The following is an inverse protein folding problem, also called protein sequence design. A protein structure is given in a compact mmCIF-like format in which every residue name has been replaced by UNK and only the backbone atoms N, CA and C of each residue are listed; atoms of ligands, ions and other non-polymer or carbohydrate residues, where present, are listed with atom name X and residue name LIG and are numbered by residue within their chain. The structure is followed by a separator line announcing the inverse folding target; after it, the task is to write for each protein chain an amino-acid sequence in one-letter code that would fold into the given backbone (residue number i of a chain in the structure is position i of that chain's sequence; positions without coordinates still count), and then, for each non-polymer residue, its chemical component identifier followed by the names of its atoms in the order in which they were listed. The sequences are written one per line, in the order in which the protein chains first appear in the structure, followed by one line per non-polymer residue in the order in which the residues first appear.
data_IF_379341165779
#
_entry.id   IF_379341165779
#
_cell.length_a   1.000
_cell.length_b   1.000
_cell.length_c   1.000
_cell.angle_alpha   90.00
_cell.angle_beta   90.00
_cell.angle_gamma   90.00
#
_symmetry.space_group_name_H-M   'P 1'
#
loop_
_entity.id
_entity.type
_entity.pdbx_description
1 polymer ?
#
# COMPACT_ATOMS: atom_id res chain seq x y z
N UNK A 1 -5.07 14.34 10.55
CA UNK A 1 -3.59 14.85 10.17
C UNK A 1 -3.23 14.49 8.89
N UNK A 2 -3.67 13.26 7.65
CA UNK A 2 -3.16 13.18 6.55
C UNK A 2 -4.50 12.62 5.89
N UNK A 3 -5.19 13.73 4.88
CA UNK A 3 -6.25 13.48 4.18
C UNK A 3 -5.53 13.04 2.86
N UNK A 4 -6.14 11.56 2.43
CA UNK A 4 -6.33 10.90 1.35
C UNK A 4 -7.31 10.74 -0.04
N UNK A 5 -6.47 11.47 -1.16
CA UNK A 5 -7.30 11.23 -2.12
C UNK A 5 -7.72 10.00 -2.91
N UNK A 6 -8.41 9.22 -2.80
CA UNK A 6 -8.43 7.67 -2.40
C UNK A 6 -8.25 7.43 -3.99
N UNK A 7 -8.73 8.15 -4.77
CA UNK A 7 -8.41 7.68 -6.52
C UNK A 7 -8.20 8.89 -7.31
N UNK A 8 -7.40 8.66 -8.34
CA UNK A 8 -7.51 9.49 -9.45
C UNK A 8 -9.21 9.78 -10.28
N UNK A 9 -9.65 10.83 -10.42
CA UNK A 9 -10.50 11.06 -10.80
C UNK A 9 -10.43 11.79 -12.51
N UNK A 10 -11.06 11.36 -13.71
CA UNK A 10 -10.58 11.40 -15.06
C UNK A 10 -11.62 12.46 -15.83
N UNK A 11 -12.47 12.88 -14.11
CA UNK A 11 -13.69 13.65 -14.79
C UNK A 11 -13.58 15.20 -14.52
N UNK A 12 -12.47 15.47 -13.63
CA UNK A 12 -12.48 16.46 -12.29
C UNK A 12 -11.19 17.06 -13.21
N UNK A 13 -10.94 17.96 -13.86
CA UNK A 13 -9.87 18.90 -14.16
C UNK A 13 -8.57 18.81 -12.61
N UNK A 14 -7.41 18.54 -13.08
CA UNK A 14 -6.51 18.14 -11.85
C UNK A 14 -6.20 19.31 -10.98
N UNK A 15 -6.43 20.34 -11.75
CA UNK A 15 -5.99 22.05 -11.06
C UNK A 15 -7.16 22.61 -10.24
N UNK A 16 -8.50 21.79 -10.30
CA UNK A 16 -9.62 21.90 -9.40
C UNK A 16 -9.85 21.13 -8.17
N UNK A 17 -8.96 19.70 -8.38
CA UNK A 17 -8.87 18.35 -7.70
C UNK A 17 -7.50 19.34 -6.73
N UNK A 18 -6.47 19.93 -7.40
CA UNK A 18 -5.39 20.71 -6.17
C UNK A 18 -6.09 21.69 -5.46
N UNK A 19 -6.42 22.58 -6.10
CA UNK A 19 -7.59 23.79 -5.44
C UNK A 19 -7.91 23.21 -4.35
N UNK A 20 -9.08 22.21 -4.39
CA UNK A 20 -9.76 22.03 -3.18
C UNK A 20 -9.15 21.65 -2.13
N UNK A 21 -7.77 20.31 -2.72
CA UNK A 21 -7.24 19.91 -1.13
C UNK A 21 -6.73 20.93 -0.69
N UNK A 22 -5.98 21.70 -1.49
CA UNK A 22 -5.15 22.83 -0.75
C UNK A 22 -5.85 23.79 0.10
N UNK A 23 -7.22 24.13 -0.05
CA UNK A 23 -8.26 24.86 0.58
C UNK A 23 -8.96 24.01 2.14
N UNK A 24 -8.45 22.37 1.82
CA UNK A 24 -8.74 21.87 2.94
C UNK A 24 -7.69 21.97 3.64
N UNK A 25 -7.07 21.97 3.95
CA UNK A 25 -5.22 22.04 4.28
C UNK A 25 -5.17 23.77 5.14
N UNK A 26 -5.06 24.54 4.11
CA UNK A 26 -5.08 25.92 4.65
C UNK A 26 -6.76 26.65 5.27
N UNK A 27 -7.69 25.66 5.49
CA UNK A 27 -8.43 25.93 6.37
C UNK A 27 -8.63 24.74 7.97
N UNK A 28 -7.08 24.41 7.79
CA UNK A 28 -6.99 23.76 9.07
C UNK A 28 -7.52 22.50 8.86
N UNK A 29 -8.27 21.68 8.45
CA UNK A 29 -9.03 20.41 8.57
C UNK A 29 -8.28 19.01 7.89
N UNK A 30 -7.19 19.20 7.63
CA UNK A 30 -6.14 18.73 7.15
C UNK A 30 -4.68 19.07 7.59
N UNK A 31 -3.89 17.96 8.13
CA UNK A 31 -2.86 19.03 8.18
C UNK A 31 -1.53 18.49 6.33
N UNK A 32 -1.90 17.07 6.49
CA UNK A 32 -1.19 17.25 5.21
C UNK A 32 -2.21 16.36 3.82
N UNK A 33 -2.04 16.30 2.58
CA UNK A 33 -2.84 15.11 1.63
C UNK A 33 -1.73 14.32 1.02
N UNK A 34 -2.62 13.31 0.57
CA UNK A 34 -1.67 12.66 0.00
C UNK A 34 -2.42 11.66 -0.91
N UNK A 35 -2.38 10.91 -2.17
CA UNK A 35 -3.08 10.21 -2.92
C UNK A 35 -3.08 8.70 -3.16
N UNK A 36 -4.22 8.18 -3.28
CA UNK A 36 -4.09 6.73 -3.48
C UNK A 36 -4.95 6.61 -5.23
N UNK A 37 -3.96 5.15 -5.71
CA UNK A 37 -4.43 4.89 -7.13
C UNK A 37 -4.38 5.68 -8.12
N UNK A 38 -2.99 5.88 -8.01
CA UNK A 38 -2.78 6.63 -9.74
C UNK A 38 -1.58 6.44 -9.99
N UNK A 39 -1.18 6.87 -11.28
CA UNK A 39 0.00 6.60 -12.43
C UNK A 39 0.96 7.62 -11.73
N UNK A 40 1.98 7.52 -11.73
CA UNK A 40 3.18 8.11 -11.41
C UNK A 40 3.38 9.77 -12.07
N UNK A 41 3.07 9.79 -12.89
CA UNK A 41 3.46 10.93 -14.54
C UNK A 41 2.31 12.11 -13.72
N UNK A 42 0.72 11.12 -13.05
CA UNK A 42 -0.49 11.91 -12.21
C UNK A 42 0.07 12.69 -11.43
N UNK A 43 0.44 12.03 -10.64
CA UNK A 43 1.57 12.40 -8.73
C UNK A 43 2.38 13.44 -9.26
N UNK A 44 3.10 13.44 -10.62
CA UNK A 44 4.27 14.05 -10.94
C UNK A 44 3.77 15.53 -11.32
N UNK A 45 2.90 15.54 -11.77
CA UNK A 45 1.97 16.64 -12.91
C UNK A 45 1.22 17.67 -11.53
N UNK A 46 0.92 16.54 -10.74
CA UNK A 46 -0.28 17.65 -9.50
C UNK A 46 0.74 18.23 -8.71
N UNK A 47 1.94 17.50 -8.06
CA UNK A 47 2.93 18.33 -7.12
C UNK A 47 3.67 19.31 -7.94
N UNK A 48 3.85 19.13 -9.71
CA UNK A 48 4.50 20.41 -10.69
C UNK A 48 3.65 21.61 -10.14
N UNK A 49 2.46 21.16 -10.25
CA UNK A 49 1.28 22.51 -10.40
C UNK A 49 1.12 22.75 -8.97
N UNK A 50 1.50 22.38 -8.11
CA UNK A 50 1.43 22.22 -6.58
C UNK A 50 2.43 23.47 -6.02
N UNK A 51 3.43 23.38 -6.70
CA UNK A 51 4.57 23.86 -6.32
C UNK A 51 4.64 25.34 -7.48
N UNK A 52 4.49 25.17 -8.35
CA UNK A 52 4.41 26.22 -9.36
C UNK A 52 3.22 27.63 -8.69
N UNK A 53 2.06 27.25 -8.03
CA UNK A 53 1.10 27.63 -7.51
C UNK A 53 0.91 28.02 -5.82
N UNK A 54 2.02 27.63 -5.57
CA UNK A 54 2.76 27.77 -3.66
C UNK A 54 0.77 26.99 -3.28
N UNK A 55 0.92 26.20 -2.88
CA UNK A 55 -0.07 24.90 -2.74
C UNK A 55 0.16 24.13 -2.16
N UNK A 56 -0.37 23.30 -1.19
CA UNK A 56 -0.30 21.81 -0.44
C UNK A 56 0.17 20.70 -1.82
N UNK A 57 1.26 20.36 -1.63
CA UNK A 57 1.63 18.92 -2.24
C UNK A 57 1.18 17.76 -1.55
N UNK A 58 0.64 16.77 -2.74
CA UNK A 58 0.81 15.06 -1.97
C UNK A 58 2.09 14.85 -1.58
N UNK A 59 2.35 14.36 -0.38
CA UNK A 59 3.35 13.97 0.66
C UNK A 59 3.13 12.20 0.85
N UNK A 60 2.34 11.66 0.27
CA UNK A 60 2.25 10.57 0.62
C UNK A 60 1.24 9.56 -0.51
N UNK A 61 2.23 8.87 -0.69
CA UNK A 61 1.25 8.08 -2.12
C UNK A 61 0.93 6.57 -1.34
N UNK A 62 -0.57 6.06 -1.51
CA UNK A 62 -1.02 4.64 -0.90
C UNK A 62 -1.80 4.02 -2.57
N UNK A 63 -0.60 2.88 -2.43
CA UNK A 63 -0.51 2.11 -4.00
C UNK A 63 -1.38 0.44 -3.56
N UNK A 64 -1.26 -0.45 -4.34
CA UNK A 64 -1.38 -1.87 -4.06
C UNK A 64 0.05 -2.46 -4.27
N UNK A 65 0.35 -2.60 -3.16
CA UNK A 65 1.82 -2.86 -3.06
C UNK A 65 2.22 -4.14 -2.04
N UNK A 66 2.67 -5.15 -2.19
CA UNK A 66 3.54 -6.78 -1.29
C UNK A 66 3.58 -7.74 -2.61
N UNK A 67 4.63 -8.53 -1.88
CA UNK A 67 5.34 -9.72 -2.04
C UNK A 67 4.92 -10.72 -3.71
N UNK A 68 3.33 -10.46 -4.00
CA UNK A 68 2.97 -11.06 -5.03
C UNK A 68 2.18 -10.27 -5.79
N UNK A 69 2.21 -8.58 -5.84
CA UNK A 69 1.84 -7.76 -6.72
C UNK A 69 2.36 -6.37 -6.25
N UNK A 70 3.97 -6.94 -7.20
CA UNK A 70 5.08 -5.49 -7.20
C UNK A 70 5.14 -4.46 -8.43
N UNK A 71 4.17 -3.81 -9.28
CA UNK A 71 4.14 -3.52 -10.65
C UNK A 71 4.47 -1.82 -10.11
N UNK A 72 3.96 -1.22 -8.56
CA UNK A 72 4.44 -0.10 -8.34
C UNK A 72 6.44 -0.04 -8.25
N UNK A 73 6.61 -1.42 -8.45
CA UNK A 73 8.19 -1.68 -8.95
C UNK A 73 8.87 -0.94 -9.63
N UNK A 74 8.29 -0.34 -10.93
CA UNK A 74 8.47 -0.19 -12.28
C UNK A 74 8.47 1.07 -12.41
N UNK A 75 7.19 2.03 -12.17
CA UNK A 75 7.80 3.54 -11.82
C UNK A 75 7.66 4.20 -10.60
N UNK A 76 6.33 4.11 -9.74
CA UNK A 76 6.21 4.29 -9.03
C UNK A 76 6.85 4.45 -7.92
N UNK A 77 7.14 3.61 -7.25
CA UNK A 77 8.32 3.60 -5.69
C UNK A 77 9.89 4.35 -6.84
N UNK A 78 9.67 4.20 -7.01
CA UNK A 78 11.19 4.92 -7.94
C UNK A 78 10.90 6.48 -7.84
N UNK A 79 9.87 6.71 -8.04
CA UNK A 79 9.21 8.16 -8.58
C UNK A 79 9.36 8.51 -7.36
N UNK A 80 8.82 8.08 -6.22
CA UNK A 80 8.29 8.73 -5.22
C UNK A 80 9.74 8.50 -3.85
N UNK A 81 10.45 7.54 -4.37
CA UNK A 81 12.15 7.85 -3.58
C UNK A 81 12.66 8.88 -3.73
N UNK A 82 12.85 9.39 -5.25
CA UNK A 82 13.32 10.61 -5.42
C UNK A 82 12.64 11.65 -5.46
N UNK A 83 11.16 11.47 -5.11
CA UNK A 83 10.62 12.98 -4.62
C UNK A 83 10.35 13.17 -2.90
N UNK A 84 11.12 11.81 -2.56
CA UNK A 84 10.60 11.87 -1.20
C UNK A 84 9.14 11.78 -0.43
N UNK A 85 8.39 11.30 -1.32
CA UNK A 85 7.01 10.83 -1.17
C UNK A 85 7.01 9.22 -0.19
N UNK A 86 6.63 9.81 0.97
CA UNK A 86 5.97 8.44 1.30
C UNK A 86 5.16 7.30 0.54
N UNK A 87 5.44 6.31 0.91
CA UNK A 87 5.17 5.47 0.44
C UNK A 87 4.03 4.49 1.78
N UNK A 88 2.66 4.42 1.53
CA UNK A 88 1.34 3.84 2.44
C UNK A 88 0.83 3.01 1.88
N UNK A 89 1.57 1.57 1.33
CA UNK A 89 0.48 0.65 0.79
C UNK A 89 -0.15 -0.02 1.33
N UNK A 90 -1.46 0.02 0.59
CA UNK A 90 -2.88 -1.34 1.01
C UNK A 90 -2.47 -3.03 1.16
N UNK A 91 -3.81 -3.75 1.22
CA UNK A 91 -3.55 -4.90 0.92
C UNK A 91 -1.70 -5.73 1.30
N UNK A 92 -0.95 -5.50 2.66
CA UNK A 92 0.40 -6.40 2.39
C UNK A 92 0.29 -7.74 2.60
N UNK A 93 -0.72 -8.13 3.25
CA UNK A 93 -0.41 -9.21 3.65
C UNK A 93 -1.42 -10.29 2.12
N UNK A 94 -1.95 -9.50 1.04
CA UNK A 94 -2.21 -9.96 -0.48
C UNK A 94 -3.91 -10.77 0.22
N UNK A 95 -4.56 -10.11 0.57
CA UNK A 95 -6.02 -10.47 1.87
C UNK A 95 -6.30 -11.77 2.12
N UNK A 96 -4.79 -12.02 2.78
CA UNK A 96 -3.80 -13.11 3.73
C UNK A 96 -3.24 -14.62 3.20
N UNK A 97 -3.55 -14.03 1.72
CA UNK A 97 -2.12 -14.96 0.75
C UNK A 97 -1.18 -15.09 1.54
N UNK A 98 -0.34 -14.40 1.61
CA UNK A 98 0.80 -14.09 2.28
C UNK A 98 0.57 -13.90 4.02
N UNK A 99 -0.49 -14.80 4.60
CA UNK A 99 -0.12 -14.76 6.09
C UNK A 99 -0.33 -16.47 6.77
N UNK A 100 -0.53 -17.11 5.73
CA UNK A 100 -1.38 -18.38 5.84
C UNK A 100 -0.16 -19.33 4.90
N UNK A 101 -0.04 -20.57 6.08
CA UNK A 101 0.36 -22.14 5.06
C UNK A 101 0.07 -21.81 3.73
N UNK A 102 0.68 -22.96 3.04
CA UNK A 102 -0.24 -22.61 1.45
C UNK A 102 -1.37 -24.67 1.96
N UNK A 103 -2.26 -23.86 0.82
CA UNK A 103 -3.49 -24.99 0.99
C UNK A 103 -4.42 -24.77 2.14
N UNK A 104 -4.07 -24.30 3.32
CA UNK A 104 -5.14 -23.73 4.60
C UNK A 104 -6.06 -22.55 3.58
N UNK A 105 -7.32 -22.64 3.46
CA UNK A 105 -8.16 -22.49 3.28
C UNK A 105 -9.40 -21.30 4.17
N UNK A 106 -9.40 -19.91 4.30
CA UNK A 106 -9.64 -19.67 5.84
C UNK A 106 -11.35 -19.30 4.98
N UNK A 107 -12.44 -19.12 5.75
CA UNK A 107 -13.51 -18.11 5.50
C UNK A 107 -13.28 -16.72 4.83
N UNK A 108 -12.71 -15.73 5.28
CA UNK A 108 -11.95 -14.82 4.40
C UNK A 108 -11.95 -15.07 2.72
N UNK A 109 -10.81 -16.28 2.73
CA UNK A 109 -10.05 -16.58 1.09
C UNK A 109 -11.42 -16.90 0.44
N UNK A 110 -12.09 -17.66 1.07
CA UNK A 110 -13.57 -18.23 0.73
C UNK A 110 -14.45 -17.26 -0.11
N UNK A 111 -14.80 -15.92 0.79
CA UNK A 111 -15.60 -15.03 0.46
C UNK A 111 -15.62 -13.62 0.10
N UNK A 112 -14.04 -13.24 0.14
CA UNK A 112 -13.75 -12.23 -0.39
C UNK A 112 -13.34 -12.17 -1.40
N UNK A 113 -14.43 -12.01 -2.12
CA UNK A 113 -15.00 -11.78 -3.94
C UNK A 113 -13.63 -10.83 -4.34
N UNK A 114 -13.30 -9.91 -3.76
CA UNK A 114 -12.54 -8.44 -4.05
C UNK A 114 -10.88 -8.89 -4.17
N UNK A 115 -10.51 -10.06 -3.27
CA UNK A 115 -9.45 -10.59 -3.13
C UNK A 115 -9.30 -11.42 -3.91
N UNK A 116 -10.36 -12.46 -4.39
CA UNK A 116 -10.28 -13.14 -5.58
C UNK A 116 -9.84 -12.74 -7.10
N UNK A 117 -10.79 -11.73 -7.25
CA UNK A 117 -10.46 -10.97 -8.17
C UNK A 117 -9.15 -10.19 -8.91
N UNK A 118 -8.69 -9.99 -7.73
CA UNK A 118 -6.73 -9.38 -7.34
C UNK A 118 -5.89 -10.58 -7.74
N UNK A 119 -6.09 -11.85 -7.17
CA UNK A 119 -5.12 -12.69 -7.08
C UNK A 119 -5.08 -13.88 -7.44
N UNK A 120 -6.58 -14.44 -7.88
CA UNK A 120 -6.97 -15.62 -8.63
C UNK A 120 -6.22 -15.76 -10.29
N UNK A 121 -6.36 -15.18 -10.68
CA UNK A 121 -5.50 -15.33 -12.06
C UNK A 121 -4.23 -15.18 -12.30
N UNK A 122 -3.62 -14.86 -10.99
CA UNK A 122 -1.57 -15.21 -11.05
C UNK A 122 -1.89 -15.89 -9.75
N UNK A 123 -2.62 -16.69 -9.42
CA UNK A 123 -2.74 -17.88 -8.12
C UNK A 123 -1.44 -18.45 -8.11
N UNK A 124 -1.14 -19.55 -9.93
CA UNK A 124 -0.55 -20.71 -10.14
C UNK A 124 1.25 -19.62 -9.57
N UNK A 125 1.53 -18.31 -10.32
CA UNK A 125 2.65 -17.99 -10.25
C UNK A 125 3.11 -17.19 -8.95
N UNK A 126 1.77 -16.89 -8.08
CA UNK A 126 1.93 -16.36 -6.99
C UNK A 126 2.29 -17.54 -5.64
N UNK A 127 2.33 -18.82 -6.31
CA UNK A 127 2.53 -19.88 -5.17
C UNK A 127 4.26 -20.01 -5.06
N UNK A 128 5.04 -19.95 -5.76
CA UNK A 128 6.46 -20.10 -5.56
C UNK A 128 7.01 -19.15 -4.62
N UNK A 129 6.15 -17.45 -4.38
CA UNK A 129 6.51 -17.04 -3.74
C UNK A 129 6.04 -16.84 -2.30
N UNK A 130 4.87 -17.59 -1.95
CA UNK A 130 4.00 -18.05 -1.14
C UNK A 130 4.67 -19.08 -0.38
N UNK A 131 5.30 -20.16 -1.48
CA UNK A 131 6.36 -21.19 -0.48
C UNK A 131 7.23 -21.11 -0.40
N UNK A 132 7.89 -19.81 -0.83
CA UNK A 132 9.42 -19.34 -0.20
C UNK A 132 8.70 -18.64 1.40
N UNK A 133 8.08 -17.94 1.21
CA UNK A 133 7.72 -16.75 2.83
C UNK A 133 7.08 -18.25 3.97
N UNK A 134 6.39 -18.83 3.61
CA UNK A 134 7.18 -20.43 4.46
C UNK A 134 7.53 -20.61 4.65
N UNK A 135 8.70 -21.02 4.02
CA UNK A 135 9.85 -21.76 4.23
C UNK A 135 10.91 -20.81 5.31
N UNK A 136 11.00 -19.39 5.02
CA UNK A 136 11.63 -18.66 5.46
C UNK A 136 10.95 -18.17 6.98
N UNK A 137 9.35 -18.11 6.59
CA UNK A 137 8.76 -18.13 8.32
C UNK A 137 9.29 -19.31 9.22
N UNK A 138 9.02 -20.44 8.72
CA UNK A 138 9.92 -21.54 9.41
C UNK A 138 11.14 -21.56 9.28
N UNK A 139 12.00 -21.02 8.94
CA UNK A 139 13.30 -21.10 9.12
C UNK A 139 13.79 -20.20 10.55
N UNK A 140 13.00 -18.79 10.20
CA UNK A 140 13.21 -18.25 11.41
C UNK A 140 12.39 -18.41 12.40
N UNK A 141 10.95 -18.98 12.47
CA UNK A 141 10.60 -19.43 13.92
C UNK A 141 9.45 -18.22 13.92
N UNK A 142 9.02 -17.64 13.26
CA UNK A 142 8.25 -16.52 12.94
C UNK A 142 7.21 -16.98 12.45
N UNK A 143 5.99 -15.92 12.27
CA UNK A 143 4.46 -16.30 11.32
C UNK A 143 5.23 -15.64 9.52
N UNK A 144 4.22 -16.24 8.69
CA UNK A 144 4.36 -15.49 7.85
C UNK A 144 3.64 -14.12 7.31
N UNK A 145 3.16 -13.79 7.99
CA UNK A 145 2.71 -12.31 8.51
C UNK A 145 3.75 -11.50 8.39
N UNK A 146 4.81 -12.09 9.49
CA UNK A 146 6.16 -11.43 9.95
C UNK A 146 6.88 -10.98 9.08
N UNK A 147 7.28 -12.57 8.64
CA UNK A 147 8.17 -12.34 7.03
C UNK A 147 7.56 -11.30 6.08
N UNK A 148 6.86 -11.31 5.90
CA UNK A 148 5.89 -10.25 4.39
C UNK A 148 5.75 -9.00 5.05
N UNK A 149 5.48 -8.74 6.32
CA UNK A 149 5.14 -7.33 6.48
C UNK A 149 6.51 -7.04 6.75
N UNK A 150 7.93 -7.63 7.34
CA UNK A 150 9.25 -7.33 7.77
C UNK A 150 9.68 -7.00 6.34
N UNK A 151 9.70 -7.90 5.29
CA UNK A 151 10.04 -7.48 3.46
C UNK A 151 9.90 -5.81 2.96
N UNK A 152 8.08 -6.02 3.54
CA UNK A 152 7.10 -5.06 2.82
C UNK A 152 8.06 -3.64 3.82
N UNK A 153 8.64 -3.50 4.67
CA UNK A 153 9.13 -2.29 5.70
C UNK A 153 10.22 -2.05 5.48
N UNK A 154 11.41 -2.79 4.56
CA UNK A 154 12.44 -2.38 3.61
C UNK A 154 11.74 -1.27 2.52
N UNK A 155 10.92 -1.30 1.93
CA UNK A 155 10.73 -0.93 0.91
C UNK A 155 9.62 0.00 1.18
N UNK A 156 9.17 0.55 1.87
CA UNK A 156 7.73 1.62 2.34
C UNK A 156 7.74 2.38 3.58
N UNK A 157 7.30 3.02 4.23
CA UNK A 157 7.49 4.10 4.87
C UNK A 157 6.28 3.37 5.72
N UNK A 158 5.27 3.14 5.48
CA UNK A 158 3.98 2.63 6.77
C UNK A 158 3.05 1.68 5.89
N UNK A 159 3.35 -0.04 6.04
CA UNK A 159 2.15 -0.44 5.13
C UNK A 159 0.40 -0.40 5.85
N UNK A 160 -0.22 -0.45 5.40
CA UNK A 160 -1.79 -0.36 6.22
C UNK A 160 -1.99 -1.58 6.33
N UNK A 161 -2.30 -1.91 7.25
CA UNK A 161 -2.57 -3.42 7.61
C UNK A 161 -4.24 -3.77 8.40
N UNK A 162 -4.75 -4.24 8.55
CA UNK A 162 -6.37 -4.47 9.28
C UNK A 162 -6.58 -5.35 9.85
N UNK A 163 -6.89 -5.58 11.05
CA UNK A 163 -7.03 -7.39 11.49
C UNK A 163 -8.75 -6.85 12.37
N UNK A 164 -9.06 -8.10 12.73
CA UNK A 164 -10.19 -8.28 13.15
C UNK A 164 -10.21 -9.16 14.62
N UNK A 165 -8.71 -9.08 15.66
CA UNK A 165 -8.23 -9.85 16.62
C UNK A 165 -7.06 -9.29 16.67
N UNK A 166 -6.94 -9.18 18.30
CA UNK A 166 -5.85 -8.59 19.16
C UNK A 166 -4.87 -8.94 18.87
N UNK A 167 -4.46 -10.14 18.26
CA UNK A 167 -3.39 -11.47 18.37
C UNK A 167 -2.74 -11.02 17.30
N UNK A 168 -3.26 -10.66 16.34
CA UNK A 168 -2.97 -9.84 15.12
C UNK A 168 -2.09 -8.49 14.84
N UNK A 169 -2.21 -8.13 15.95
CA UNK A 169 -1.65 -6.84 16.18
C UNK A 169 -0.25 -7.14 16.45
N UNK A 170 0.08 -8.11 17.93
CA UNK A 170 1.30 -8.11 18.43
C UNK A 170 2.39 -8.97 17.05
N UNK A 171 1.72 -9.77 16.40
CA UNK A 171 2.20 -10.10 15.47
C UNK A 171 2.91 -9.18 14.01
N UNK A 172 1.94 -7.99 14.00
CA UNK A 172 2.12 -6.74 13.12
C UNK A 172 3.52 -5.97 13.58
N UNK A 173 3.25 -6.03 15.06
CA UNK A 173 4.16 -5.09 15.54
C UNK A 173 5.39 -5.44 15.34
N UNK A 174 5.53 -6.87 16.08
CA UNK A 174 6.58 -7.74 16.19
C UNK A 174 7.69 -7.56 14.39
N UNK A 175 6.90 -7.76 13.30
CA UNK A 175 7.36 -7.44 11.66
C UNK A 175 8.40 -6.26 12.19
N UNK A 176 8.39 -5.12 12.82
CA UNK A 176 9.34 -4.24 13.04
C UNK A 176 10.55 -4.67 13.63
N UNK A 177 10.85 -5.83 14.15
CA UNK A 177 11.96 -6.04 15.16
C UNK A 177 12.70 -7.13 13.98
N UNK A 178 12.10 -7.78 12.67
CA UNK A 178 12.90 -8.52 12.11
C UNK A 178 13.99 -8.12 11.03
#
# INVERSE_FOLDING_TARGET
DLYIYHMWDYHTPMEDIMDGLDKVVKAGKARYIGISNCFAWQLAKANFYAREHNMSEFISMQGHYNLIAREEEREMIPFCQSEQIALTPYSPLAGGRLAKQPGIMTKRLKEDTYAKFKYDQTAKMDQEIIDRVYKLAKKHQVSMSEISLAWLLTKVSAPIVGTTKLEQIDAMVKATEI
#
